data_IF_776829947695
#
_entry.id   IF_776829947695
#
_cell.length_a   1.000
_cell.length_b   1.000
_cell.length_c   1.000
_cell.angle_alpha   90.00
_cell.angle_beta   90.00
_cell.angle_gamma   90.00
#
_symmetry.space_group_name_H-M   'P 1'
#
loop_
_entity.id
_entity.type
_entity.pdbx_description
1 polymer ?
#
# COMPACT_ATOMS: atom_id res chain seq x y z
N UNK A 1 -16.42 -62.33 -49.56
CA UNK A 1 -17.94 -62.85 -49.02
C UNK A 1 -18.01 -63.72 -46.83
N UNK A 2 -18.51 -62.98 -46.56
CA UNK A 2 -18.73 -63.57 -45.18
C UNK A 2 -18.23 -63.81 -44.12
N UNK A 3 -18.09 -63.10 -43.11
CA UNK A 3 -18.81 -63.45 -41.65
C UNK A 3 -18.32 -64.99 -41.21
N UNK A 4 -18.27 -65.05 -40.06
CA UNK A 4 -17.77 -64.17 -38.64
C UNK A 4 -17.13 -65.26 -37.77
N UNK A 5 -17.22 -64.43 -36.59
CA UNK A 5 -17.84 -65.44 -34.98
C UNK A 5 -17.00 -65.14 -33.64
N UNK A 6 -17.23 -64.62 -32.84
CA UNK A 6 -16.89 -65.32 -31.29
C UNK A 6 -15.80 -64.30 -30.92
N UNK A 7 -15.79 -63.37 -30.44
CA UNK A 7 -14.69 -62.59 -29.29
C UNK A 7 -16.06 -62.54 -27.84
N UNK A 8 -15.23 -63.05 -26.79
CA UNK A 8 -16.25 -63.73 -25.79
C UNK A 8 -16.60 -62.07 -25.12
N UNK A 9 -17.65 -61.81 -24.81
CA UNK A 9 -18.47 -61.44 -23.83
C UNK A 9 -18.12 -61.47 -22.11
N UNK A 10 -16.90 -62.37 -21.72
CA UNK A 10 -16.88 -62.68 -20.53
C UNK A 10 -15.28 -62.60 -19.58
N UNK A 11 -14.22 -61.80 -21.70
CA UNK A 11 -12.63 -60.77 -21.27
C UNK A 11 -13.47 -59.48 -20.32
N UNK A 12 -14.72 -58.88 -20.62
CA UNK A 12 -15.32 -57.25 -20.55
C UNK A 12 -15.42 -57.24 -18.85
N UNK A 13 -15.25 -58.21 -18.06
CA UNK A 13 -15.84 -58.11 -16.59
C UNK A 13 -14.51 -58.01 -15.88
N UNK A 14 -13.65 -58.24 -16.15
CA UNK A 14 -12.14 -58.56 -15.41
C UNK A 14 -11.31 -57.55 -15.05
N UNK A 15 -11.37 -56.62 -15.72
CA UNK A 15 -10.74 -55.09 -15.55
C UNK A 15 -11.56 -53.81 -14.95
N UNK A 16 -12.47 -54.15 -14.67
CA UNK A 16 -13.29 -53.37 -14.39
C UNK A 16 -13.21 -52.49 -12.78
N UNK A 17 -12.48 -53.38 -12.10
CA UNK A 17 -12.30 -52.97 -10.58
C UNK A 17 -10.89 -52.99 -9.73
N UNK A 18 -9.88 -52.24 -10.81
CA UNK A 18 -8.44 -52.11 -9.76
C UNK A 18 -8.24 -50.27 -10.17
N UNK A 19 -8.89 -49.43 -10.24
CA UNK A 19 -8.23 -47.93 -10.47
C UNK A 19 -8.97 -47.46 -9.50
N UNK A 20 -9.48 -47.60 -7.70
CA UNK A 20 -10.16 -46.67 -6.87
C UNK A 20 -9.21 -46.47 -6.07
N UNK A 21 -8.11 -46.16 -6.07
CA UNK A 21 -6.89 -45.76 -4.99
C UNK A 21 -6.07 -44.82 -5.41
N UNK A 22 -6.34 -43.62 -6.37
CA UNK A 22 -5.69 -42.68 -6.56
C UNK A 22 -5.30 -41.52 -5.16
N UNK A 23 -4.29 -41.65 -4.49
CA UNK A 23 -4.57 -40.64 -3.57
C UNK A 23 -4.47 -39.50 -4.37
N UNK A 24 -5.36 -38.51 -3.07
CA UNK A 24 -5.16 -37.29 -4.18
C UNK A 24 -3.92 -36.42 -4.18
N UNK A 25 -3.47 -35.73 -5.51
CA UNK A 25 -2.30 -34.77 -5.18
C UNK A 25 -2.29 -34.18 -4.00
N UNK A 26 -1.15 -34.35 -3.14
CA UNK A 26 -0.95 -32.90 -2.05
C UNK A 26 -0.79 -31.77 -2.88
N UNK A 27 -1.60 -31.33 -2.82
CA UNK A 27 -1.73 -29.28 -2.75
C UNK A 27 -0.60 -28.77 -1.92
N UNK A 28 0.56 -28.60 -2.45
CA UNK A 28 2.05 -28.39 -1.63
C UNK A 28 1.97 -27.28 -2.14
N UNK A 29 0.98 -26.88 -0.71
CA UNK A 29 0.37 -25.25 -0.54
C UNK A 29 1.75 -24.44 -0.67
N UNK A 30 1.12 -23.55 -1.81
CA UNK A 30 1.75 -21.97 -1.68
C UNK A 30 3.22 -21.49 -0.84
N UNK A 31 4.04 -22.15 -1.57
CA UNK A 31 5.47 -21.26 -0.96
C UNK A 31 6.17 -20.37 -2.37
N UNK A 32 6.16 -20.15 -3.23
CA UNK A 32 6.74 -19.99 -4.84
C UNK A 32 5.57 -19.39 -5.15
N UNK A 33 4.63 -18.60 -4.83
CA UNK A 33 3.87 -17.31 -5.66
C UNK A 33 5.41 -16.17 -5.31
N UNK A 34 5.81 -15.49 -6.27
CA UNK A 34 6.60 -14.35 -5.97
C UNK A 34 5.05 -13.29 -4.93
N UNK A 35 5.95 -12.87 -4.47
CA UNK A 35 4.83 -11.39 -3.73
C UNK A 35 4.47 -11.05 -5.19
N UNK A 36 2.39 -11.23 -5.27
CA UNK A 36 2.35 -10.84 -6.17
C UNK A 36 2.70 -8.87 -6.42
N UNK A 37 3.79 -8.45 -7.56
CA UNK A 37 3.63 -7.13 -7.59
C UNK A 37 2.14 -6.11 -7.74
N UNK A 38 2.29 -5.41 -6.86
CA UNK A 38 1.14 -5.08 -6.22
C UNK A 38 0.35 -4.57 -7.90
N UNK A 39 -0.82 -5.10 -8.23
CA UNK A 39 -1.50 -5.40 -9.08
C UNK A 39 -1.16 -4.19 -10.30
N UNK A 40 -1.04 -3.58 -11.43
CA UNK A 40 -0.38 -2.85 -11.86
C UNK A 40 -1.39 -1.49 -12.07
N UNK A 41 -2.47 -1.63 -12.07
CA UNK A 41 -3.64 -0.77 -11.57
C UNK A 41 -3.57 -0.06 -9.92
N UNK A 42 -2.63 -0.81 -9.00
CA UNK A 42 -2.66 0.12 -7.89
C UNK A 42 -1.60 1.64 -8.17
N UNK A 43 -1.94 2.35 -7.19
CA UNK A 43 -1.35 4.08 -7.28
C UNK A 43 -0.03 3.66 -5.65
N UNK A 44 -0.26 2.66 -5.25
CA UNK A 44 0.22 2.41 -3.84
C UNK A 44 1.49 1.24 -4.13
N UNK A 45 2.28 1.46 -5.70
CA UNK A 45 3.19 0.22 -5.62
C UNK A 45 5.07 0.95 -5.50
N UNK A 46 5.43 0.26 -4.93
CA UNK A 46 6.70 0.48 -4.45
C UNK A 46 7.87 0.67 -5.42
N UNK A 47 7.35 -0.70 -6.18
CA UNK A 47 7.85 -0.28 -7.49
C UNK A 47 7.86 0.47 -8.53
N UNK A 48 6.37 1.39 -8.53
CA UNK A 48 6.62 2.37 -9.59
C UNK A 48 7.09 3.56 -9.22
N UNK A 49 7.64 3.73 -8.06
CA UNK A 49 8.61 5.04 -7.82
C UNK A 49 10.08 4.72 -8.14
N UNK A 50 10.34 2.88 -8.80
CA UNK A 50 11.73 2.88 -9.55
C UNK A 50 11.91 4.12 -10.29
N UNK A 51 13.17 4.53 -10.41
CA UNK A 51 13.67 6.05 -11.38
C UNK A 51 13.14 7.34 -10.49
N UNK A 52 12.97 7.14 -8.94
CA UNK A 52 12.71 8.48 -8.62
C UNK A 52 13.74 8.46 -6.98
N UNK A 53 14.57 9.25 -7.46
CA UNK A 53 16.15 9.99 -6.65
C UNK A 53 14.96 10.22 -5.10
N UNK A 54 15.80 10.10 -3.89
CA UNK A 54 16.11 10.75 -2.54
C UNK A 54 16.77 12.36 -3.14
N UNK A 55 16.29 13.30 -3.45
CA UNK A 55 16.85 14.32 -3.42
C UNK A 55 17.04 15.54 -2.37
N UNK A 56 18.39 15.63 -2.26
CA UNK A 56 18.61 17.15 -0.98
C UNK A 56 19.15 18.51 -1.54
N UNK A 57 18.67 19.46 -1.35
CA UNK A 57 17.06 19.41 -0.67
C UNK A 57 15.74 18.91 -0.87
N UNK A 58 14.87 18.40 -0.22
CA UNK A 58 13.72 17.93 -0.26
C UNK A 58 12.91 18.73 -1.35
N UNK A 59 12.42 18.24 -2.14
CA UNK A 59 11.22 19.55 -3.02
C UNK A 59 10.22 20.07 -1.88
N UNK A 60 10.26 21.32 -1.54
CA UNK A 60 9.83 22.50 -1.19
C UNK A 60 7.94 22.61 -2.12
N UNK A 61 6.83 22.13 -0.59
CA UNK A 61 5.70 22.37 -1.07
C UNK A 61 5.17 23.71 -2.06
N UNK A 62 4.69 23.92 -2.99
CA UNK A 62 3.70 25.14 -3.82
C UNK A 62 2.66 25.52 -3.32
N UNK A 63 1.86 23.93 -3.33
CA UNK A 63 0.13 24.18 -3.59
C UNK A 63 0.09 22.67 -2.33
N UNK A 64 -0.80 22.86 -0.96
CA UNK A 64 -1.13 21.71 -0.52
C UNK A 64 -2.55 21.97 -0.92
N UNK A 65 -3.14 21.02 -1.07
CA UNK A 65 -5.10 20.70 -0.91
C UNK A 65 -5.27 19.81 0.32
N UNK A 66 -6.12 20.28 1.26
CA UNK A 66 -6.38 19.45 2.47
C UNK A 66 -7.08 18.34 2.37
N UNK A 67 -6.93 17.61 3.52
CA UNK A 67 -7.76 16.34 3.42
C UNK A 67 -9.14 16.80 3.16
N UNK A 68 -9.88 16.15 2.09
CA UNK A 68 -11.14 16.58 1.82
C UNK A 68 -11.97 15.34 3.50
N UNK A 69 -12.22 15.92 4.41
CA UNK A 69 -12.61 15.61 5.45
C UNK A 69 -14.35 15.35 5.17
N UNK A 70 -14.93 15.31 4.29
CA UNK A 70 -16.70 15.39 4.11
C UNK A 70 -16.89 13.89 3.50
N UNK A 71 -15.56 13.35 3.20
CA UNK A 71 -15.30 11.31 2.43
C UNK A 71 -14.57 10.68 4.34
N UNK A 72 -14.85 11.16 4.99
CA UNK A 72 -14.25 10.67 6.29
C UNK A 72 -15.10 10.51 7.31
N UNK A 73 -15.96 9.32 7.71
CA UNK A 73 -17.01 9.14 8.85
C UNK A 73 -16.27 9.54 10.18
N UNK A 74 -17.91 10.73 11.05
CA UNK A 74 -17.38 10.54 12.22
C UNK A 74 -17.06 9.46 13.51
N UNK A 75 -16.78 9.32 14.75
CA UNK A 75 -15.38 10.59 14.65
C UNK A 75 -14.13 9.92 13.86
N UNK A 76 -13.16 10.86 13.52
CA UNK A 76 -11.85 10.99 12.96
C UNK A 76 -11.32 10.09 13.37
N UNK A 77 -11.08 9.33 12.69
CA UNK A 77 -9.31 8.46 13.11
C UNK A 77 -8.73 9.85 14.16
N UNK A 78 -8.27 9.00 15.20
CA UNK A 78 -6.92 10.29 16.26
C UNK A 78 -5.63 9.69 15.70
N UNK A 79 -4.54 10.62 15.12
CA UNK A 79 -3.29 9.85 15.14
C UNK A 79 -2.19 10.98 13.94
N UNK A 80 -1.22 9.93 13.09
CA UNK A 80 -1.09 10.34 11.97
C UNK A 80 -0.57 9.18 10.83
N UNK A 81 -1.19 9.65 9.64
CA UNK A 81 -0.81 8.73 8.28
C UNK A 81 0.41 9.11 7.67
N UNK A 82 0.90 7.90 7.33
CA UNK A 82 2.53 8.14 6.59
C UNK A 82 2.35 7.64 5.50
N UNK A 83 2.86 8.77 4.38
CA UNK A 83 2.40 8.39 2.92
C UNK A 83 4.28 8.49 2.33
N UNK A 84 4.37 7.86 1.11
CA UNK A 84 5.34 7.64 0.41
C UNK A 84 4.90 8.28 -0.67
N UNK A 85 5.19 9.82 -1.25
CA UNK A 85 4.55 10.30 -2.53
C UNK A 85 5.61 10.34 -3.78
N UNK A 86 5.59 9.76 -4.76
CA UNK A 86 6.32 10.16 -6.06
C UNK A 86 5.75 11.70 -6.68
N UNK A 87 7.01 12.41 -6.97
CA UNK A 87 6.71 13.99 -7.84
C UNK A 87 7.69 13.63 -8.98
N UNK A 88 7.15 14.16 -10.06
CA UNK A 88 8.16 13.89 -11.22
C UNK A 88 8.85 15.35 -11.60
N UNK A 89 9.51 15.23 -12.76
CA UNK A 89 10.34 16.15 -13.07
C UNK A 89 9.64 17.95 -13.23
N UNK A 90 8.24 17.48 -13.66
CA UNK A 90 7.30 18.83 -12.96
C UNK A 90 7.02 19.70 -12.03
N UNK A 91 7.45 18.42 -10.73
CA UNK A 91 7.02 18.83 -9.45
C UNK A 91 5.50 18.49 -8.68
N UNK A 92 5.14 17.59 -9.65
CA UNK A 92 3.74 17.28 -9.81
C UNK A 92 3.70 15.97 -9.08
N UNK A 93 2.37 15.62 -7.87
CA UNK A 93 2.52 14.38 -7.26
C UNK A 93 1.91 13.09 -8.36
N UNK A 94 2.75 11.92 -8.94
CA UNK A 94 2.14 11.00 -9.74
C UNK A 94 2.23 9.87 -9.27
N UNK A 95 2.40 9.83 -7.60
CA UNK A 95 2.19 8.64 -6.78
C UNK A 95 1.82 8.79 -5.42
N UNK A 96 1.18 8.32 -4.64
CA UNK A 96 1.28 8.44 -3.13
C UNK A 96 0.67 6.95 -2.08
N UNK A 97 1.29 6.29 -1.94
CA UNK A 97 1.40 5.20 -1.09
C UNK A 97 1.38 5.31 0.31
N UNK A 98 0.47 4.65 0.84
CA UNK A 98 0.44 4.41 1.99
C UNK A 98 1.33 3.86 3.11
N UNK A 99 1.70 4.19 3.54
CA UNK A 99 2.88 3.78 4.37
C UNK A 99 2.49 2.92 6.04
N UNK A 100 1.96 3.85 6.44
CA UNK A 100 1.02 3.69 7.84
C UNK A 100 -0.42 4.41 7.33
N UNK A 101 -1.54 3.57 7.41
CA UNK A 101 -2.67 3.99 7.35
C UNK A 101 -3.23 4.38 9.17
N UNK A 102 -4.58 5.13 8.98
CA UNK A 102 -5.01 4.98 10.47
C UNK A 102 -6.89 4.54 10.23
N UNK A 103 -7.13 4.74 9.03
CA UNK A 103 -8.47 4.35 8.72
C UNK A 103 -8.54 4.32 7.28
N UNK A 104 -9.11 3.43 6.63
CA UNK A 104 -9.15 3.40 5.02
C UNK A 104 -10.36 4.01 4.91
N UNK A 105 -10.81 5.44 5.33
CA UNK A 105 -11.54 6.12 4.37
C UNK A 105 -11.34 7.50 4.66
N UNK A 106 -10.23 7.76 5.81
CA UNK A 106 -9.00 9.05 6.12
C UNK A 106 -8.18 8.42 4.33
N UNK A 107 -7.28 7.42 5.14
CA UNK A 107 -6.19 7.06 4.17
C UNK A 107 -6.62 7.28 2.50
N UNK A 108 -7.58 6.94 2.28
CA UNK A 108 -8.18 7.40 0.86
C UNK A 108 -8.38 9.38 0.12
N UNK A 109 -9.11 9.75 1.30
CA UNK A 109 -9.20 11.02 1.40
C UNK A 109 -7.49 11.71 1.25
N UNK A 110 -6.28 11.13 2.36
CA UNK A 110 -5.44 11.24 2.37
C UNK A 110 -4.41 11.47 1.05
N UNK A 111 -4.78 10.01 0.14
CA UNK A 111 -4.30 9.94 -1.11
C UNK A 111 -4.18 10.93 -2.08
N UNK A 112 -5.95 11.05 -2.34
CA UNK A 112 -6.09 11.90 -3.10
C UNK A 112 -6.15 13.47 -2.79
N UNK A 113 -6.06 13.56 -1.76
CA UNK A 113 -5.47 15.11 -1.45
C UNK A 113 -4.25 15.80 -2.07
N UNK A 114 -3.05 14.53 -1.42
CA UNK A 114 -1.16 14.37 -1.69
C UNK A 114 -1.60 14.35 -3.28
N UNK A 115 -1.73 13.72 -4.27
CA UNK A 115 -2.14 13.38 -5.27
C UNK A 115 -2.06 14.78 -5.82
N UNK A 116 -3.25 15.79 -5.42
CA UNK A 116 -3.66 17.08 -5.94
C UNK A 116 -2.48 18.40 -5.66
N UNK A 117 -1.31 17.73 -5.15
CA UNK A 117 -0.34 18.59 -4.17
C UNK A 117 1.04 19.09 -5.76
N UNK A 118 1.60 20.36 -5.21
CA UNK A 118 2.29 20.68 -6.18
C UNK A 118 3.76 21.36 -5.33
N UNK A 119 4.65 20.69 -5.67
CA UNK A 119 6.26 20.92 -5.09
C UNK A 119 7.35 21.22 -6.45
N UNK A 120 7.82 22.17 -5.20
CA UNK A 120 9.47 23.13 -6.59
C UNK A 120 10.04 21.51 -7.45
N UNK A 121 10.34 21.90 -8.55
CA UNK A 121 11.24 20.91 -9.69
C UNK A 121 12.35 20.54 -9.03
N UNK A 122 12.73 19.10 -8.87
CA UNK A 122 14.52 18.95 -8.42
C UNK A 122 14.79 18.82 -10.27
N UNK A 123 16.45 18.99 -9.53
CA UNK A 123 17.25 18.75 -11.08
C UNK A 123 18.83 18.79 -10.08
N UNK A 124 18.97 17.29 -10.54
CA UNK A 124 20.29 16.66 -10.12
C UNK A 124 20.92 16.80 -11.44
N UNK A 125 22.55 16.99 -10.90
CA UNK A 125 23.12 17.26 -11.94
C UNK A 125 23.12 17.55 -13.28
N UNK A 126 22.17 18.75 -13.39
CA UNK A 126 21.44 19.69 -14.53
C UNK A 126 20.52 18.45 -15.30
N UNK A 127 20.10 17.59 -14.66
CA UNK A 127 19.16 16.84 -15.29
C UNK A 127 17.63 16.99 -14.55
N UNK A 128 16.68 17.45 -15.24
CA UNK A 128 15.15 17.24 -14.41
C UNK A 128 15.03 15.65 -13.72
N UNK A 129 14.82 15.53 -12.26
CA UNK A 129 14.52 14.15 -11.93
C UNK A 129 13.26 14.04 -11.05
N UNK A 130 12.74 12.53 -10.90
CA UNK A 130 11.63 12.61 -9.95
C UNK A 130 12.14 12.61 -8.27
N UNK A 131 11.26 12.55 -7.63
CA UNK A 131 11.93 12.73 -6.00
C UNK A 131 10.79 11.89 -5.52
N UNK A 132 11.02 10.34 -5.14
CA UNK A 132 10.53 10.18 -3.73
C UNK A 132 10.30 10.93 -2.56
N UNK A 133 9.59 10.88 -1.42
CA UNK A 133 9.48 11.27 -0.26
C UNK A 133 8.18 10.63 0.64
N UNK A 134 8.67 10.72 1.77
CA UNK A 134 7.76 10.30 2.91
C UNK A 134 6.96 11.76 3.53
N UNK A 135 5.62 11.99 3.33
CA UNK A 135 5.18 12.62 3.88
C UNK A 135 4.07 12.55 4.89
N UNK A 136 3.84 12.99 6.30
CA UNK A 136 2.83 12.82 7.42
C UNK A 136 1.44 14.05 7.15
N UNK A 137 0.36 13.01 7.46
CA UNK A 137 -0.50 14.00 7.23
C UNK A 137 -1.49 13.07 9.07
N UNK A 138 -1.41 14.32 9.72
CA UNK A 138 -2.28 14.13 10.76
C UNK A 138 -3.72 14.99 10.87
N UNK A 139 -4.34 14.15 11.93
CA UNK A 139 -6.43 14.22 11.69
C UNK A 139 -6.27 15.39 12.54
N UNK A 140 -7.36 15.72 12.09
CA UNK A 140 -8.07 17.02 12.98
C UNK A 140 -8.07 17.05 14.48
N UNK A 141 -8.17 15.65 14.72
CA UNK A 141 -8.75 15.16 16.07
C UNK A 141 -7.67 15.58 17.47
N UNK A 142 -6.47 16.36 16.82
CA UNK A 142 -5.70 16.64 18.44
C UNK A 142 -6.21 18.31 18.09
N UNK A 143 -6.94 18.55 19.10
CA UNK A 143 -7.30 19.75 19.71
C UNK A 143 -5.63 20.84 19.70
N UNK A 144 -5.55 22.09 19.07
CA UNK A 144 -4.65 22.72 19.12
C UNK A 144 -4.49 23.27 20.86
N UNK A 145 -3.63 22.82 21.62
CA UNK A 145 -3.46 23.22 22.96
C UNK A 145 -3.20 22.12 24.24
N UNK A 146 -3.62 20.89 23.63
CA UNK A 146 -2.70 19.93 24.75
C UNK A 146 -1.68 19.96 24.19
N UNK A 147 -1.00 20.52 23.99
CA UNK A 147 0.34 20.12 24.13
C UNK A 147 0.64 20.36 25.54
N UNK A 148 1.41 18.47 25.81
CA UNK A 148 1.68 18.31 27.40
C UNK A 148 1.85 19.30 28.36
N UNK A 149 1.24 19.95 29.14
CA UNK A 149 1.44 20.48 30.46
C UNK A 149 2.69 19.94 30.91
N UNK A 150 4.16 20.39 30.69
CA UNK A 150 4.97 19.67 31.61
C UNK A 150 4.77 20.20 32.86
N UNK A 151 4.10 18.84 33.80
CA UNK A 151 3.98 18.83 35.02
C UNK A 151 5.16 19.66 35.48
N UNK A 152 5.25 20.85 35.99
CA UNK A 152 6.19 21.34 36.71
C UNK A 152 6.90 20.31 38.27
N UNK A 153 7.76 20.37 38.75
CA UNK A 153 8.09 19.91 39.57
C UNK A 153 7.52 20.56 40.86
N UNK A 154 6.38 20.20 41.66
CA UNK A 154 5.70 20.48 42.62
C UNK A 154 7.06 20.71 43.67
N UNK A 155 6.92 22.20 44.33
CA UNK A 155 7.38 22.50 45.33
C UNK A 155 9.06 22.56 46.03
N UNK A 156 8.50 24.18 45.94
CA UNK A 156 9.99 24.92 46.75
C UNK A 156 8.93 24.49 48.02
N UNK A 157 9.88 23.69 48.80
CA UNK A 157 10.12 23.68 50.36
C UNK A 157 11.17 24.19 50.49
N UNK A 158 10.59 25.70 51.92
CA UNK A 158 11.67 26.36 52.31
C UNK A 158 12.12 25.17 53.49
N UNK A 159 13.49 25.75 53.84
CA UNK A 159 14.61 25.73 55.09
C UNK A 159 13.88 24.58 55.92
N UNK A 160 15.05 24.16 56.46
CA UNK A 160 15.30 24.85 58.00
C UNK A 160 16.68 26.03 57.83
#
# INVERSE_FOLDING_TARGET
MILASMFDVRVALAIALLLVHAPAPLQRGRRDEPPRPCAAAEICCPYRLAGFSRAEPAPTAIRRVAVNLNQVRRPYPSGIAILEIGINEKGRVVSACVLRGLRSDFDRAAQAAAMRWLFTPKVLHGQPVGVAMTITLGTPDRPPGMARRSRGPHGLGRLP
#
